data_IF_922987562822
#
_entry.id   IF_922987562822
#
_cell.length_a   1.000
_cell.length_b   1.000
_cell.length_c   1.000
_cell.angle_alpha   90.00
_cell.angle_beta   90.00
_cell.angle_gamma   90.00
#
_symmetry.space_group_name_H-M   'P 1'
#
loop_
_entity.id
_entity.type
_entity.pdbx_description
1 polymer ?
#
# COMPACT_ATOMS: atom_id res chain seq x y z
N UNK A 1 -17.31 -77.18 -10.21
CA UNK A 1 -16.32 -76.52 -10.63
C UNK A 1 -16.39 -75.31 -9.91
N UNK A 2 -15.51 -74.94 -9.73
CA UNK A 2 -14.78 -74.04 -9.05
C UNK A 2 -14.66 -72.58 -8.98
N UNK A 3 -15.54 -71.52 -8.63
CA UNK A 3 -15.58 -70.31 -8.32
C UNK A 3 -14.07 -69.39 -8.25
N UNK A 4 -13.31 -68.95 -8.74
CA UNK A 4 -12.42 -67.83 -9.33
C UNK A 4 -12.61 -66.88 -8.88
N UNK A 5 -11.40 -65.98 -8.24
CA UNK A 5 -12.28 -64.71 -7.80
C UNK A 5 -11.80 -63.43 -8.70
N UNK A 6 -12.64 -62.08 -8.11
CA UNK A 6 -12.56 -61.03 -9.17
C UNK A 6 -11.25 -59.84 -8.92
N UNK A 7 -10.67 -59.53 -9.41
CA UNK A 7 -9.34 -58.28 -9.90
C UNK A 7 -10.05 -57.01 -9.41
N UNK A 8 -10.71 -56.25 -8.44
CA UNK A 8 -11.52 -55.07 -8.45
C UNK A 8 -10.52 -54.45 -7.86
N UNK A 9 -9.22 -54.26 -7.25
CA UNK A 9 -7.96 -53.59 -6.76
C UNK A 9 -6.53 -53.29 -7.88
N UNK A 10 -6.85 -52.91 -9.41
CA UNK A 10 -5.85 -52.25 -10.06
C UNK A 10 -6.13 -51.20 -10.76
N UNK A 11 -7.84 -50.45 -10.46
CA UNK A 11 -7.92 -49.27 -11.95
C UNK A 11 -7.95 -48.20 -10.89
N UNK A 12 -7.95 -47.80 -9.61
CA UNK A 12 -8.27 -47.03 -9.11
C UNK A 12 -6.46 -45.75 -8.82
N UNK A 13 -5.39 -46.84 -8.88
CA UNK A 13 -4.47 -45.87 -8.74
C UNK A 13 -3.55 -45.08 -10.29
N UNK A 14 -4.00 -45.72 -11.06
CA UNK A 14 -3.38 -45.09 -12.34
C UNK A 14 -4.56 -44.32 -13.13
N UNK A 15 -5.27 -43.98 -12.65
CA UNK A 15 -6.74 -42.83 -12.88
C UNK A 15 -6.51 -41.56 -12.33
N UNK A 16 -5.57 -41.58 -10.96
CA UNK A 16 -5.38 -40.47 -10.68
C UNK A 16 -3.94 -39.49 -10.95
N UNK A 17 -2.91 -40.38 -12.08
CA UNK A 17 -1.65 -39.16 -12.49
C UNK A 17 -2.13 -39.28 -13.66
N UNK A 18 -3.31 -39.44 -14.61
CA UNK A 18 -3.10 -39.00 -15.76
C UNK A 18 -4.32 -37.72 -15.61
N UNK A 19 -5.02 -37.36 -14.82
CA UNK A 19 -5.68 -36.27 -14.47
C UNK A 19 -5.15 -35.01 -14.27
N UNK A 20 -4.06 -34.96 -13.63
CA UNK A 20 -3.26 -33.63 -13.11
C UNK A 20 -2.17 -33.10 -14.34
N UNK A 21 -2.03 -33.69 -15.40
CA UNK A 21 -0.91 -33.13 -16.36
C UNK A 21 -1.75 -32.02 -17.22
N UNK A 22 -2.99 -32.26 -17.16
CA UNK A 22 -4.10 -31.28 -18.55
C UNK A 22 -4.55 -30.31 -17.58
N UNK A 23 -4.80 -30.42 -16.40
CA UNK A 23 -4.91 -29.02 -15.89
C UNK A 23 -3.44 -27.73 -15.54
N UNK A 24 -2.21 -28.44 -15.83
CA UNK A 24 -1.56 -27.93 -15.83
C UNK A 24 -1.27 -26.65 -16.98
N UNK A 25 -1.34 -27.19 -18.07
CA UNK A 25 -0.91 -26.51 -19.28
C UNK A 25 -2.29 -25.47 -19.69
N UNK A 26 -3.64 -25.90 -19.36
CA UNK A 26 -4.54 -24.66 -19.31
C UNK A 26 -4.55 -23.32 -18.65
N UNK A 27 -3.63 -23.72 -17.80
CA UNK A 27 -3.00 -22.11 -16.69
C UNK A 27 -2.23 -21.53 -17.24
N UNK A 28 -1.04 -21.86 -18.14
CA UNK A 28 -0.01 -21.53 -18.63
C UNK A 28 -0.83 -20.83 -19.75
N UNK A 29 -1.55 -20.67 -20.74
CA UNK A 29 -2.15 -19.68 -21.64
C UNK A 29 -2.91 -18.61 -21.28
N UNK A 30 -2.78 -18.46 -19.85
CA UNK A 30 -3.79 -17.15 -19.29
C UNK A 30 -2.28 -16.17 -19.41
N UNK A 31 -2.11 -15.38 -20.07
CA UNK A 31 -1.35 -14.13 -19.77
C UNK A 31 -1.85 -13.42 -18.13
N UNK A 32 -1.83 -14.04 -17.11
CA UNK A 32 -2.00 -13.43 -15.67
C UNK A 32 -0.66 -12.30 -15.58
N UNK A 33 -0.43 -11.39 -16.21
CA UNK A 33 0.29 -10.29 -16.52
C UNK A 33 -0.74 -9.06 -15.94
N UNK A 34 -1.45 -9.36 -15.89
CA UNK A 34 -2.32 -7.95 -15.24
C UNK A 34 -3.14 -7.76 -14.15
N UNK A 35 -3.10 -8.85 -13.41
CA UNK A 35 -4.21 -9.02 -11.88
C UNK A 35 -3.87 -9.67 -11.01
N UNK A 36 -2.34 -9.91 -10.89
CA UNK A 36 -1.66 -10.08 -9.34
C UNK A 36 -1.44 -8.62 -9.10
N UNK A 37 -2.71 -8.07 -8.81
CA UNK A 37 -2.29 -6.99 -7.16
C UNK A 37 -1.77 -7.67 -6.61
N UNK A 38 -0.62 -7.97 -6.46
CA UNK A 38 0.12 -8.02 -4.95
C UNK A 38 -0.25 -6.96 -4.23
N UNK A 39 -1.18 -7.11 -3.57
CA UNK A 39 -1.67 -6.78 -2.25
C UNK A 39 0.33 -6.27 -1.33
N UNK A 40 0.68 -5.25 -1.96
CA UNK A 40 1.77 -4.71 -1.36
C UNK A 40 1.47 -4.32 -0.38
N UNK A 41 1.40 -5.41 0.75
CA UNK A 41 0.94 -5.14 2.24
C UNK A 41 0.56 -4.07 2.51
N UNK A 42 -0.43 -3.59 2.36
CA UNK A 42 -0.57 -2.01 2.90
C UNK A 42 -0.42 -1.82 4.33
N UNK A 43 0.98 -1.53 4.36
CA UNK A 43 1.12 -1.11 6.02
C UNK A 43 1.04 0.33 5.51
N UNK A 44 -0.19 0.41 6.02
CA UNK A 44 -0.92 1.82 6.16
C UNK A 44 -0.18 2.44 7.27
N UNK A 45 0.30 3.44 6.76
CA UNK A 45 1.48 4.48 8.11
C UNK A 45 0.60 4.79 9.18
N UNK A 46 -0.38 4.68 9.59
CA UNK A 46 -1.53 4.74 10.43
C UNK A 46 -2.82 5.10 9.94
N UNK A 47 -4.19 4.46 10.71
CA UNK A 47 -5.27 4.27 10.11
C UNK A 47 -5.72 5.88 9.61
N UNK A 48 -5.59 6.26 7.84
CA UNK A 48 -6.42 7.15 7.97
C UNK A 48 -7.86 7.74 8.22
N UNK A 49 -7.93 8.72 8.41
CA UNK A 49 -9.38 9.83 8.60
C UNK A 49 -9.85 9.66 7.15
N UNK A 50 -10.30 8.94 6.65
CA UNK A 50 -11.52 8.76 6.09
C UNK A 50 -10.51 8.06 4.22
N UNK A 51 -11.36 8.56 3.23
CA UNK A 51 -10.56 8.23 1.94
C UNK A 51 -9.17 8.62 1.60
N UNK A 52 -8.52 8.02 0.91
CA UNK A 52 -6.68 7.58 0.60
C UNK A 52 -7.14 8.53 -1.10
N UNK A 53 -6.14 8.98 -1.25
CA UNK A 53 -5.57 9.31 -2.58
C UNK A 53 -4.55 8.33 -3.30
N UNK A 54 -4.61 7.53 -3.63
CA UNK A 54 -3.75 6.24 -3.73
C UNK A 54 -2.71 6.84 -4.69
N UNK A 55 -2.97 7.71 -5.65
CA UNK A 55 -2.08 8.54 -6.83
C UNK A 55 -0.90 9.12 -6.31
N UNK A 56 -1.46 9.75 -5.73
CA UNK A 56 -0.86 11.20 -4.76
C UNK A 56 0.30 10.86 -4.35
N UNK A 57 1.71 11.20 -4.68
CA UNK A 57 2.63 10.48 -4.83
C UNK A 57 3.61 12.23 -4.78
N UNK A 58 4.75 12.21 -3.96
CA UNK A 58 5.83 13.52 -4.62
C UNK A 58 7.27 13.38 -5.02
N UNK A 59 7.75 13.95 -5.94
CA UNK A 59 8.91 13.34 -6.43
C UNK A 59 10.29 14.31 -5.37
N UNK A 60 11.36 14.12 -6.11
CA UNK A 60 12.45 14.17 -5.24
C UNK A 60 12.64 15.72 -4.97
N UNK A 61 12.37 16.75 -6.63
CA UNK A 61 12.49 18.36 -6.49
C UNK A 61 11.39 18.82 -5.67
N UNK A 62 9.97 17.73 -5.36
CA UNK A 62 9.31 18.76 -4.61
C UNK A 62 9.73 18.55 -3.27
N UNK A 63 9.75 17.19 -2.95
CA UNK A 63 10.57 17.04 -0.92
C UNK A 63 11.72 18.24 -1.41
N UNK A 64 12.71 18.73 -2.39
CA UNK A 64 13.63 19.29 -1.53
C UNK A 64 13.57 20.24 -1.84
N UNK A 65 11.97 21.01 -2.84
CA UNK A 65 11.82 22.57 -2.29
C UNK A 65 10.74 22.47 -0.96
N UNK A 66 10.18 21.52 -0.56
CA UNK A 66 9.48 21.56 0.73
C UNK A 66 10.33 21.74 1.80
N UNK A 67 11.88 21.32 1.87
CA UNK A 67 12.76 21.35 2.79
C UNK A 67 12.85 22.95 3.06
N UNK A 68 12.87 23.48 2.20
CA UNK A 68 13.15 24.79 2.54
C UNK A 68 12.29 25.53 3.15
N UNK A 69 11.19 25.17 3.21
CA UNK A 69 10.39 26.04 4.20
C UNK A 69 10.42 26.35 5.57
N UNK A 70 10.85 26.88 5.91
CA UNK A 70 11.00 27.06 7.46
C UNK A 70 9.50 26.61 8.43
N UNK A 71 9.95 26.24 9.73
CA UNK A 71 8.82 25.89 10.51
C UNK A 71 7.95 27.04 10.92
N UNK A 72 6.90 26.95 11.23
CA UNK A 72 5.85 28.69 11.38
C UNK A 72 5.67 28.85 9.87
N UNK A 73 5.82 28.41 8.91
CA UNK A 73 5.25 29.11 7.49
C UNK A 73 3.97 28.54 7.17
N UNK A 74 3.63 28.85 6.21
CA UNK A 74 2.23 29.03 5.91
C UNK A 74 1.64 27.40 5.18
N UNK A 75 0.48 27.00 5.33
CA UNK A 75 0.06 25.30 4.76
C UNK A 75 -0.07 25.47 3.56
N UNK A 76 -0.37 26.69 3.08
CA UNK A 76 -0.58 27.22 1.71
C UNK A 76 0.76 27.00 0.91
N UNK A 77 1.98 27.66 1.75
CA UNK A 77 3.06 27.07 1.44
C UNK A 77 3.66 25.95 0.70
N UNK A 78 3.14 24.57 1.70
CA UNK A 78 3.79 23.71 1.64
C UNK A 78 2.61 23.15 0.88
N UNK A 79 1.72 23.49 0.61
CA UNK A 79 0.40 23.05 -0.17
C UNK A 79 0.61 23.20 -1.98
N UNK A 80 1.13 24.06 -1.99
CA UNK A 80 1.34 24.79 -3.13
C UNK A 80 3.12 23.74 -4.09
N UNK A 81 3.45 23.42 -2.66
CA UNK A 81 4.58 22.28 -3.26
C UNK A 81 4.35 21.07 -2.97
N UNK A 82 3.94 20.38 -2.38
CA UNK A 82 3.51 19.39 -1.86
C UNK A 82 2.36 18.91 -2.63
N UNK A 83 1.39 19.69 -2.84
CA UNK A 83 -0.05 19.08 -3.55
C UNK A 83 -1.22 18.58 -2.10
N UNK A 84 -2.29 17.48 -3.08
CA UNK A 84 -3.13 16.86 -2.08
C UNK A 84 -1.97 15.81 -1.53
N UNK A 85 -2.17 15.06 -0.14
CA UNK A 85 -1.84 14.08 0.68
C UNK A 85 -2.30 13.16 -0.18
N UNK A 86 -1.85 12.18 0.39
CA UNK A 86 -2.17 10.65 0.05
C UNK A 86 -3.68 10.64 0.98
N UNK A 87 -3.21 11.02 2.10
CA UNK A 87 -4.09 10.27 3.64
C UNK A 87 -3.90 11.74 4.42
N UNK A 88 -4.69 11.86 4.94
CA UNK A 88 -5.45 12.79 6.89
C UNK A 88 -4.82 11.88 7.93
N UNK A 89 -4.31 11.78 8.72
CA UNK A 89 -4.51 10.81 9.85
C UNK A 89 -5.56 11.40 11.12
N UNK A 90 -5.95 11.29 11.69
CA UNK A 90 -6.70 11.82 12.94
C UNK A 90 -6.17 12.57 13.49
N UNK A 91 -6.63 13.76 13.74
CA UNK A 91 -6.28 14.58 14.55
C UNK A 91 -5.93 14.60 15.77
N UNK A 92 -4.88 14.64 16.23
CA UNK A 92 -4.28 14.94 17.72
C UNK A 92 -4.48 16.04 18.13
N UNK A 93 -4.85 16.27 19.43
CA UNK A 93 -4.51 17.34 20.52
C UNK A 93 -3.42 16.92 21.24
N UNK A 94 -2.29 18.06 20.71
CA UNK A 94 -1.14 17.89 21.02
C UNK A 94 -0.61 18.90 22.11
N UNK A 95 -1.87 20.05 21.92
CA UNK A 95 -1.77 20.87 23.62
C UNK A 95 -3.67 21.32 23.57
N UNK A 96 -4.13 21.45 24.47
CA UNK A 96 -5.46 22.34 24.90
C UNK A 96 -5.34 23.27 23.69
N UNK A 97 -6.49 22.87 23.13
CA UNK A 97 -7.38 24.22 22.34
C UNK A 97 -6.99 24.58 20.76
N UNK A 98 -5.77 23.74 20.16
CA UNK A 98 -5.74 23.33 18.83
C UNK A 98 -5.40 22.46 18.84
N UNK A 99 -6.07 21.70 17.23
CA UNK A 99 -5.97 20.39 16.73
C UNK A 99 -5.09 20.08 15.40
N UNK A 100 -4.16 19.27 15.76
CA UNK A 100 -3.00 19.18 15.04
C UNK A 100 -3.47 18.32 13.70
N UNK A 101 -3.04 18.82 12.50
CA UNK A 101 -3.44 18.32 11.53
C UNK A 101 -2.31 17.12 11.10
N UNK A 102 -2.67 16.04 10.57
CA UNK A 102 -1.24 15.20 10.18
C UNK A 102 -1.71 15.13 8.69
N UNK A 103 -0.55 15.39 7.81
CA UNK A 103 -0.98 14.93 6.34
C UNK A 103 0.06 13.88 5.79
N UNK A 104 -0.52 13.36 5.15
CA UNK A 104 0.41 12.12 4.52
C UNK A 104 1.14 11.98 2.88
N UNK A 105 2.56 12.02 2.64
CA UNK A 105 3.04 12.06 1.40
C UNK A 105 4.08 10.60 1.00
N UNK A 106 3.51 10.04 -0.02
CA UNK A 106 4.27 8.88 -0.33
C UNK A 106 5.52 9.65 -1.21
N UNK A 107 6.16 9.19 -1.08
CA UNK A 107 7.62 9.40 -1.58
C UNK A 107 7.74 8.71 -3.18
N UNK A 108 7.74 9.31 -4.31
CA UNK A 108 7.62 8.44 -5.27
C UNK A 108 8.71 7.50 -5.76
N UNK A 109 10.42 7.77 -5.16
CA UNK A 109 11.47 7.18 -4.85
C UNK A 109 11.94 6.73 -4.34
N UNK A 110 11.28 6.64 -2.90
CA UNK A 110 11.18 5.58 -2.43
C UNK A 110 9.99 5.47 -1.08
N UNK A 111 9.51 3.95 -2.02
CA UNK A 111 7.79 3.74 -1.66
C UNK A 111 7.84 2.87 -0.01
N UNK A 112 9.21 2.57 0.76
CA UNK A 112 9.23 2.22 2.34
C UNK A 112 9.19 3.64 2.93
N UNK A 113 9.36 5.00 2.34
CA UNK A 113 9.78 6.11 3.53
C UNK A 113 8.52 7.37 3.06
N UNK A 114 7.98 7.36 4.45
CA UNK A 114 6.56 8.36 3.68
C UNK A 114 6.74 9.77 4.59
N UNK A 115 6.71 10.76 4.34
CA UNK A 115 6.66 11.89 4.70
C UNK A 115 5.41 11.99 5.60
N UNK A 116 5.41 12.80 6.62
CA UNK A 116 4.08 13.17 7.74
C UNK A 116 4.81 14.19 8.15
N UNK A 117 3.30 15.62 7.22
CA UNK A 117 3.84 17.37 7.58
C UNK A 117 2.65 16.92 8.78
N UNK A 118 3.25 18.25 9.68
CA UNK A 118 1.96 18.59 10.75
C UNK A 118 1.62 20.04 10.37
N UNK A 119 0.24 20.05 10.73
CA UNK A 119 -0.11 21.75 10.77
C UNK A 119 -1.16 21.96 12.25
N UNK A 120 -0.27 22.95 12.75
CA UNK A 120 -1.82 23.72 13.82
C UNK A 120 -2.23 25.36 12.79
N UNK A 121 -3.37 24.52 12.82
CA UNK A 121 -4.57 25.52 12.25
C UNK A 121 -3.88 25.72 10.65
N UNK A 122 -3.44 27.35 9.82
CA UNK A 122 -2.81 27.36 8.93
C UNK A 122 -1.18 27.53 8.70
N UNK A 123 -0.66 27.36 9.95
CA UNK A 123 0.53 26.70 9.96
C UNK A 123 1.60 25.98 10.06
N UNK A 124 2.35 25.51 9.44
CA UNK A 124 3.26 24.65 9.40
C UNK A 124 3.82 23.87 10.55
N UNK A 125 3.92 23.11 11.14
CA UNK A 125 4.69 23.09 12.58
C UNK A 125 5.54 22.19 12.59
N UNK A 126 6.03 21.39 11.10
CA UNK A 126 7.19 20.37 11.12
C UNK A 126 7.00 19.51 10.15
N UNK A 127 8.18 18.28 10.50
CA UNK A 127 7.66 17.26 9.48
C UNK A 127 8.84 16.11 10.34
N UNK A 128 8.19 14.67 9.89
CA UNK A 128 8.69 13.75 9.81
C UNK A 128 8.71 12.33 9.04
N UNK A 129 9.90 11.97 8.88
CA UNK A 129 10.33 10.65 7.76
C UNK A 129 9.53 9.34 8.74
N UNK A 130 8.72 8.54 8.17
CA UNK A 130 8.14 7.18 8.94
C UNK A 130 8.62 6.18 7.92
N UNK A 131 9.49 5.02 8.68
CA UNK A 131 9.80 4.01 7.32
C UNK A 131 8.60 2.93 7.88
N UNK A 132 8.59 2.42 6.84
CA UNK A 132 7.27 1.06 6.84
C UNK A 132 8.20 -0.33 6.90
N UNK A 133 8.36 -0.93 8.12
CA UNK A 133 9.10 -1.72 7.91
C UNK A 133 8.39 -2.84 8.24
#
# INVERSE_FOLDING_TARGET
>A
MKKRPEPHQQLGMRLFLMGGALAVIAGLTMDVRESISFERANRRPENCAGTVNADATISREQLASFLTIPERGTKTAVLDILQMPYCQLPNLEIRAGVPAERSVYRLAFDPQTWLVVLFEGEEYAGYQFRVMR
#
